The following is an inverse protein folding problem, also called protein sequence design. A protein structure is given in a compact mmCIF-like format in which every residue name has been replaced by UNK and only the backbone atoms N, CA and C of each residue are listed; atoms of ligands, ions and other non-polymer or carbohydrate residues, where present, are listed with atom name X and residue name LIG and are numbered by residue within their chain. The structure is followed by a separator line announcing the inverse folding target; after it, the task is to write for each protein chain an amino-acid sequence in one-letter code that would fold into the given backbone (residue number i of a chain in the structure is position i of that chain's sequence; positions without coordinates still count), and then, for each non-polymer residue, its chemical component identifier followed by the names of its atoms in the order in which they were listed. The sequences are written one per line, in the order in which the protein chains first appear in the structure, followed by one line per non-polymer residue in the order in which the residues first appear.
data_IF_340472313869
#
_entry.id   IF_340472313869
#
_cell.length_a   1.000
_cell.length_b   1.000
_cell.length_c   1.000
_cell.angle_alpha   90.00
_cell.angle_beta   90.00
_cell.angle_gamma   90.00
#
_symmetry.space_group_name_H-M   'P 1'
#
loop_
_entity.id
_entity.type
_entity.pdbx_description
1 polymer ?
#
# COMPACT_ATOMS: atom_id res chain seq x y z
N UNK A 1 -7.60 -1.07 -29.36
CA UNK A 1 -6.52 -1.60 -28.27
C UNK A 1 -6.87 -2.53 -27.28
N UNK A 2 -6.35 -3.25 -27.30
CA UNK A 2 -6.48 -4.38 -26.22
C UNK A 2 -6.92 -3.84 -24.74
N UNK A 3 -7.95 -4.23 -23.75
CA UNK A 3 -8.17 -3.84 -22.64
C UNK A 3 -6.49 -4.49 -21.88
N UNK A 4 -6.84 -2.97 -20.78
CA UNK A 4 -5.63 -2.74 -19.65
C UNK A 4 -5.65 -4.51 -19.00
N UNK A 5 -4.63 -4.65 -18.51
CA UNK A 5 -4.41 -5.19 -18.03
C UNK A 5 -4.97 -5.07 -16.62
N UNK A 6 -4.72 -6.29 -16.03
CA UNK A 6 -5.80 -6.12 -14.33
C UNK A 6 -4.84 -5.30 -13.85
N UNK A 7 -3.74 -5.30 -13.66
CA UNK A 7 -2.45 -4.70 -13.51
C UNK A 7 -2.71 -3.25 -13.85
N UNK A 8 -2.65 -2.80 -15.37
CA UNK A 8 -2.74 -1.06 -15.48
C UNK A 8 -3.91 -0.54 -14.91
N UNK A 9 -4.80 -1.58 -15.29
CA UNK A 9 -6.21 -1.06 -14.71
C UNK A 9 -6.59 -0.90 -12.99
N UNK A 10 -5.41 -1.43 -12.04
CA UNK A 10 -5.49 -1.21 -10.57
C UNK A 10 -5.84 0.51 -10.70
N UNK A 11 -4.87 1.08 -10.65
CA UNK A 11 -4.87 2.01 -10.33
C UNK A 11 -6.32 2.65 -10.44
N UNK A 12 -7.11 2.94 -11.81
CA UNK A 12 -8.49 3.07 -12.39
C UNK A 12 -9.53 2.42 -11.14
N UNK A 13 -9.02 1.34 -11.15
CA UNK A 13 -10.29 -0.20 -10.36
C UNK A 13 -10.12 0.83 -8.68
N UNK A 14 -8.84 0.73 -8.24
CA UNK A 14 -8.98 1.55 -6.83
C UNK A 14 -9.36 2.84 -6.42
N UNK A 15 -9.15 3.77 -7.57
CA UNK A 15 -9.71 5.09 -7.54
C UNK A 15 -11.02 5.67 -7.63
N UNK A 16 -11.53 4.55 -8.29
CA UNK A 16 -12.98 4.14 -7.95
C UNK A 16 -14.15 4.00 -7.18
N UNK A 17 -12.97 3.71 -6.33
CA UNK A 17 -14.09 3.51 -5.10
C UNK A 17 -15.13 2.52 -5.00
N UNK A 18 -15.74 2.04 -3.81
CA UNK A 18 -16.75 1.36 -3.87
C UNK A 18 -17.07 -0.32 -4.29
N UNK A 19 -15.71 -0.77 -4.46
CA UNK A 19 -15.50 -2.34 -5.20
C UNK A 19 -15.36 -3.46 -4.37
N UNK A 20 -15.93 -3.20 -3.44
CA UNK A 20 -16.35 -4.87 -2.58
C UNK A 20 -15.02 -5.26 -1.52
N UNK A 21 -13.98 -4.37 -1.35
CA UNK A 21 -12.93 -4.49 -0.27
C UNK A 21 -12.03 -5.50 -1.22
N UNK A 22 -10.70 -4.65 -1.18
CA UNK A 22 -9.39 -5.37 -2.01
C UNK A 22 -8.72 -6.02 -0.45
N UNK A 23 -8.15 -7.05 -1.09
CA UNK A 23 -7.08 -7.60 0.03
C UNK A 23 -5.73 -7.58 -0.31
N UNK A 24 -4.78 -7.01 0.55
CA UNK A 24 -3.53 -7.18 -0.01
C UNK A 24 -2.60 -7.91 1.33
N UNK A 25 -1.36 -8.57 0.30
CA UNK A 25 -0.63 -9.36 1.53
C UNK A 25 0.58 -7.99 1.67
N UNK A 26 1.26 -8.21 2.88
CA UNK A 26 2.04 -7.26 3.39
C UNK A 26 3.49 -7.78 3.71
N UNK A 27 4.84 -7.53 2.85
CA UNK A 27 5.88 -8.28 2.55
C UNK A 27 6.96 -7.49 3.27
N UNK A 28 7.72 -8.14 4.36
CA UNK A 28 8.43 -7.66 4.90
C UNK A 28 9.70 -8.79 4.82
N UNK A 29 9.80 -9.62 4.39
CA UNK A 29 10.64 -10.34 4.51
C UNK A 29 11.03 -10.42 2.85
N UNK A 30 12.28 -10.54 2.38
CA UNK A 30 13.27 -9.82 1.46
C UNK A 30 13.56 -11.10 0.90
N UNK A 31 12.34 -11.89 0.68
CA UNK A 31 12.73 -13.20 -0.14
C UNK A 31 11.64 -13.00 -1.45
N UNK A 32 12.43 -13.09 -2.70
CA UNK A 32 11.50 -13.20 -3.73
C UNK A 32 10.83 -14.84 -3.96
N UNK A 33 11.33 -15.52 -3.61
CA UNK A 33 10.71 -16.98 -3.54
C UNK A 33 9.34 -17.12 -3.23
N UNK A 34 9.50 -16.60 -1.30
CA UNK A 34 8.14 -16.36 -0.83
C UNK A 34 7.07 -15.12 -1.34
N UNK A 35 7.93 -14.14 -2.25
CA UNK A 35 6.87 -13.42 -2.85
C UNK A 35 5.95 -14.23 -4.06
N UNK A 36 6.80 -14.87 -4.27
CA UNK A 36 6.23 -15.95 -5.67
C UNK A 36 5.01 -16.97 -5.41
N UNK A 37 5.24 -17.32 -3.69
CA UNK A 37 4.22 -18.14 -3.30
C UNK A 37 2.96 -17.27 -2.79
N UNK A 38 3.18 -16.15 -2.18
CA UNK A 38 2.04 -15.42 -1.91
C UNK A 38 1.51 -14.93 -3.22
N UNK A 39 1.98 -14.53 -4.11
CA UNK A 39 1.19 -14.00 -5.65
C UNK A 39 0.73 -14.96 -5.99
N UNK A 40 0.57 -16.63 -5.98
CA UNK A 40 -0.33 -17.41 -6.12
C UNK A 40 -1.47 -17.39 -5.51
N UNK A 41 -1.55 -16.60 -4.10
CA UNK A 41 -2.73 -16.71 -3.40
C UNK A 41 -3.94 -15.75 -4.15
N UNK A 42 -5.33 -15.53 -3.12
CA UNK A 42 -6.12 -14.79 -3.66
C UNK A 42 -6.18 -13.49 -3.14
N UNK A 43 -4.51 -12.67 -2.96
CA UNK A 43 -4.58 -11.08 -2.98
C UNK A 43 -4.89 -10.61 -4.17
N UNK A 44 -5.49 -9.19 -3.99
CA UNK A 44 -5.59 -8.34 -4.96
C UNK A 44 -4.12 -7.76 -5.57
N UNK A 45 -3.99 -7.25 -4.23
CA UNK A 45 -2.45 -6.53 -4.42
C UNK A 45 -1.22 -7.47 -3.54
N UNK A 46 0.36 -6.92 -3.70
CA UNK A 46 1.41 -7.37 -2.92
C UNK A 46 1.71 -5.49 -2.27
N UNK A 47 2.06 -5.75 -1.16
CA UNK A 47 2.99 -4.27 -0.64
C UNK A 47 4.20 -5.00 -0.38
N UNK A 48 5.58 -4.45 -1.00
CA UNK A 48 6.75 -4.83 -0.45
C UNK A 48 7.00 -3.49 1.02
N UNK A 49 7.28 -3.78 2.17
CA UNK A 49 7.62 -3.02 3.18
C UNK A 49 8.76 -2.95 2.77
N UNK A 50 9.38 -1.47 2.15
CA UNK A 50 10.99 -1.29 2.27
C UNK A 50 11.22 -0.51 3.57
N UNK A 51 10.35 0.28 4.64
CA UNK A 51 10.62 0.89 6.10
C UNK A 51 10.90 -0.40 7.47
N UNK A 52 9.94 -1.19 7.53
CA UNK A 52 10.38 -1.99 8.17
C UNK A 52 10.58 -2.95 8.27
N UNK A 53 10.23 -3.94 6.93
CA UNK A 53 10.94 -4.56 6.15
C UNK A 53 12.56 -4.57 5.59
N UNK A 54 12.89 -6.04 5.17
CA UNK A 54 14.67 -5.43 5.26
C UNK A 54 14.91 -5.49 3.86
N UNK A 55 13.82 -5.07 3.02
CA UNK A 55 13.52 -4.97 1.49
C UNK A 55 15.09 -4.52 0.88
N UNK A 56 16.28 -4.19 0.00
CA UNK A 56 16.85 -2.85 -0.19
C UNK A 56 16.16 -2.67 -1.90
N UNK A 57 16.66 -1.47 -2.73
CA UNK A 57 15.64 -1.03 -3.78
C UNK A 57 16.43 -2.15 -4.74
N UNK A 58 17.54 -2.90 -5.03
CA UNK A 58 17.77 -3.57 -5.91
C UNK A 58 16.79 -5.32 -6.40
N UNK A 59 16.60 -5.97 -5.05
CA UNK A 59 16.00 -6.79 -4.23
C UNK A 59 14.23 -6.42 -5.21
N UNK A 60 13.64 -5.30 -4.68
CA UNK A 60 12.65 -5.06 -4.49
C UNK A 60 12.27 -4.50 -6.22
N UNK A 61 13.34 -4.08 -6.80
CA UNK A 61 13.12 -3.70 -7.91
C UNK A 61 13.34 -5.42 -8.96
N UNK A 62 13.92 -5.84 -8.64
CA UNK A 62 13.63 -7.37 -9.48
C UNK A 62 12.75 -8.53 -9.02
N UNK A 63 11.99 -8.19 -8.19
CA UNK A 63 11.12 -8.53 -7.48
C UNK A 63 9.54 -8.56 -7.85
N UNK A 64 9.56 -6.83 -8.31
CA UNK A 64 8.68 -6.62 -9.12
C UNK A 64 7.59 -7.36 -10.09
N UNK A 65 8.70 -7.42 -10.63
CA UNK A 65 8.90 -8.40 -12.21
C UNK A 65 7.55 -10.34 -11.54
N UNK A 66 8.23 -10.34 -11.17
CA UNK A 66 7.70 -11.89 -10.89
C UNK A 66 6.37 -11.62 -9.94
N UNK A 67 6.23 -10.39 -8.87
CA UNK A 67 4.57 -9.99 -8.69
C UNK A 67 3.80 -10.13 -10.00
N UNK A 68 4.24 -9.01 -11.19
CA UNK A 68 3.25 -8.87 -12.34
C UNK A 68 3.35 -10.32 -13.61
N UNK A 69 4.49 -10.57 -13.75
CA UNK A 69 4.39 -12.49 -14.26
C UNK A 69 2.98 -13.40 -13.43
N UNK A 70 2.74 -12.94 -11.97
CA UNK A 70 1.62 -13.79 -11.76
C UNK A 70 0.32 -12.62 -11.86
N UNK A 71 0.48 -11.79 -12.66
CA UNK A 71 -1.03 -10.89 -12.48
C UNK A 71 -1.35 -10.11 -12.10
N UNK A 72 -0.78 -9.63 -10.73
CA UNK A 72 -1.07 -8.35 -9.74
C UNK A 72 -0.35 -7.48 -9.87
N UNK A 73 -0.72 -6.64 -9.22
CA UNK A 73 -0.01 -5.12 -9.13
C UNK A 73 0.54 -5.43 -7.50
N UNK A 74 2.05 -4.19 -7.59
CA UNK A 74 2.64 -4.01 -6.58
C UNK A 74 2.71 -2.80 -6.54
N UNK A 75 2.51 -2.53 -4.60
CA UNK A 75 2.86 -1.48 -4.04
C UNK A 75 4.35 -1.45 -3.41
N UNK A 76 4.70 -0.41 -3.09
CA UNK A 76 6.01 -0.28 -2.04
C UNK A 76 5.64 0.84 -0.88
N UNK A 77 5.80 0.68 0.33
CA UNK A 77 6.06 1.59 1.39
C UNK A 77 7.44 1.46 1.75
N UNK A 78 7.45 3.16 1.17
CA UNK A 78 8.97 3.77 0.93
C UNK A 78 9.72 3.93 2.35
N UNK A 79 10.68 4.16 2.76
CA UNK A 79 11.13 4.76 4.10
C UNK A 79 10.85 6.25 4.55
N UNK A 80 10.64 6.50 5.67
CA UNK A 80 10.30 7.92 5.83
C UNK A 80 10.93 8.93 5.32
N UNK A 81 10.45 9.86 4.42
CA UNK A 81 11.15 10.80 3.52
C UNK A 81 11.74 10.49 2.52
N UNK A 82 12.12 9.11 2.23
CA UNK A 82 13.05 8.96 0.85
C UNK A 82 12.51 9.00 -0.13
N UNK A 83 11.70 9.92 -0.54
CA UNK A 83 10.77 10.15 -1.56
C UNK A 83 11.73 9.75 -3.05
N UNK A 84 12.86 9.93 -3.12
CA UNK A 84 13.27 9.72 -3.84
C UNK A 84 13.98 8.32 -4.62
N UNK A 85 13.67 6.97 -3.33
CA UNK A 85 13.24 6.11 -3.60
C UNK A 85 11.60 5.44 -4.13
N UNK A 86 11.30 6.05 -4.45
CA UNK A 86 9.50 6.68 -4.73
C UNK A 86 9.16 6.41 -6.48
N UNK A 87 10.42 7.52 -6.62
CA UNK A 87 10.54 7.28 -8.57
C UNK A 87 11.12 6.16 -8.71
N UNK A 88 12.35 5.46 -8.10
CA UNK A 88 12.66 4.75 -8.66
C UNK A 88 11.96 3.04 -8.70
N UNK A 89 10.87 3.49 -7.65
CA UNK A 89 10.20 2.13 -7.54
C UNK A 89 9.59 2.11 -8.66
N UNK A 90 8.64 2.88 -8.94
CA UNK A 90 7.55 3.56 -10.00
C UNK A 90 8.11 3.31 -11.34
N UNK A 91 9.65 3.45 -11.55
CA UNK A 91 10.63 3.46 -12.54
C UNK A 91 10.60 1.77 -13.37
N UNK A 92 10.70 0.84 -11.81
CA UNK A 92 11.07 -0.37 -11.74
C UNK A 92 9.49 -1.17 -12.15
N UNK A 93 8.54 -0.80 -12.33
CA UNK A 93 6.98 -0.74 -12.60
C UNK A 93 6.13 -1.39 -10.99
N UNK A 94 6.31 -0.61 -9.84
CA UNK A 94 5.46 -0.65 -8.86
C UNK A 94 4.20 0.46 -9.40
N UNK A 95 2.72 -0.49 -9.11
CA UNK A 95 1.89 0.04 -9.40
C UNK A 95 1.17 0.97 -8.83
N UNK A 96 2.03 1.52 -7.39
CA UNK A 96 2.14 2.22 -6.09
C UNK A 96 3.18 2.64 -5.28
N UNK A 97 2.84 3.75 -4.50
CA UNK A 97 3.77 4.12 -3.70
C UNK A 97 2.95 4.73 -2.19
N UNK A 98 3.71 3.82 -1.29
CA UNK A 98 2.64 4.42 -0.05
C UNK A 98 3.73 4.66 0.89
N UNK A 99 3.67 6.01 1.44
CA UNK A 99 4.76 7.40 2.29
C UNK A 99 4.24 7.42 3.74
N UNK A 100 5.08 6.88 4.85
CA UNK A 100 4.66 6.81 5.80
C UNK A 100 4.71 8.47 6.30
N UNK A 101 4.59 8.94 7.56
CA UNK A 101 4.76 9.71 8.64
C UNK A 101 4.33 11.21 7.53
N UNK A 102 3.56 11.19 6.27
CA UNK A 102 2.93 12.30 5.83
C UNK A 102 1.95 13.32 6.88
N UNK A 103 2.55 14.52 7.54
CA UNK A 103 1.99 14.89 8.65
C UNK A 103 1.17 16.27 8.35
N UNK A 104 2.00 16.87 7.19
CA UNK A 104 1.42 18.28 6.24
C UNK A 104 0.88 18.28 5.08
N UNK A 105 0.51 19.66 4.30
CA UNK A 105 0.38 19.31 2.95
C UNK A 105 1.71 19.45 2.31
N UNK A 106 2.47 20.12 2.95
CA UNK A 106 4.06 20.53 2.27
C UNK A 106 4.70 19.19 2.38
N UNK A 107 4.07 18.05 3.38
CA UNK A 107 5.05 16.43 2.83
C UNK A 107 3.89 15.46 1.72
N UNK A 108 2.92 16.04 1.63
CA UNK A 108 2.53 15.59 1.02
C UNK A 108 2.75 15.99 -0.39
N UNK A 109 2.92 17.47 -0.84
CA UNK A 109 3.61 18.35 -2.05
C UNK A 109 4.50 17.61 -2.21
N UNK A 110 5.54 17.65 -1.16
CA UNK A 110 6.76 16.63 -1.72
C UNK A 110 6.51 15.16 -2.46
N UNK A 111 6.05 14.20 -1.58
CA UNK A 111 5.47 13.33 -1.88
C UNK A 111 5.29 13.04 -3.54
N UNK A 112 3.68 14.08 -3.48
CA UNK A 112 3.27 14.07 -5.19
C UNK A 112 4.73 14.33 -6.11
N UNK A 113 5.45 15.26 -5.90
CA UNK A 113 6.44 16.00 -6.74
C UNK A 113 7.28 14.92 -7.33
N UNK A 114 7.87 13.89 -6.44
CA UNK A 114 8.40 12.66 -7.10
C UNK A 114 7.68 11.37 -7.29
N UNK A 115 6.32 11.57 -7.52
CA UNK A 115 5.53 10.36 -7.79
C UNK A 115 4.85 10.78 -9.11
N UNK A 116 4.29 11.98 -8.86
CA UNK A 116 3.55 12.69 -10.48
C UNK A 116 4.91 13.02 -11.55
N UNK A 117 4.49 12.89 -12.85
CA UNK A 117 5.04 13.52 -13.85
C UNK A 117 4.27 15.01 -13.78
N UNK A 118 5.19 16.08 -14.60
CA UNK A 118 4.33 17.49 -15.22
C UNK A 118 3.03 17.14 -15.66
N UNK A 119 1.94 17.83 -15.12
CA UNK A 119 1.99 19.17 -14.72
C UNK A 119 1.30 18.86 -12.74
N UNK A 120 1.33 17.54 -12.32
CA UNK A 120 0.98 17.59 -11.27
C UNK A 120 2.26 17.33 -10.32
N UNK A 121 3.75 17.02 -10.48
CA UNK A 121 4.76 17.32 -10.03
C UNK A 121 5.61 17.04 -10.76
N UNK A 122 7.45 16.68 -10.21
CA UNK A 122 8.50 17.01 -11.15
C UNK A 122 9.10 15.62 -11.10
N UNK A 123 8.43 14.71 -11.25
CA UNK A 123 8.98 13.51 -11.53
C UNK A 123 9.93 13.27 -12.43
N UNK A 124 11.62 13.22 -12.27
CA UNK A 124 12.26 12.67 -13.77
C UNK A 124 12.35 11.01 -14.18
N UNK A 125 12.54 11.36 -15.31
CA UNK A 125 12.17 10.54 -16.38
C UNK A 125 13.06 9.54 -16.18
N UNK A 126 12.74 8.24 -16.38
CA UNK A 126 13.47 7.05 -16.48
C UNK A 126 12.96 5.51 -16.05
N UNK A 127 11.24 5.98 -16.74
CA UNK A 127 10.55 4.46 -16.59
C UNK A 127 11.04 3.24 -17.23
N UNK A 128 11.91 2.46 -17.32
CA UNK A 128 13.14 1.95 -18.31
C UNK A 128 12.31 0.82 -18.08
N UNK A 129 12.16 -0.13 -17.12
CA UNK A 129 11.19 -1.43 -16.51
C UNK A 129 9.78 -1.32 -16.59
N UNK A 130 9.43 0.13 -16.22
CA UNK A 130 7.72 0.35 -16.48
C UNK A 130 7.66 -0.01 -17.95
N UNK A 131 8.01 0.84 -18.94
CA UNK A 131 8.01 0.80 -19.83
C UNK A 131 7.99 -0.69 -20.36
N UNK A 132 8.60 -1.70 -19.81
CA UNK A 132 9.30 -2.77 -20.39
C UNK A 132 7.74 -3.95 -19.90
N UNK A 133 7.03 -3.47 -18.62
CA UNK A 133 5.98 -4.24 -18.37
C UNK A 133 4.73 -3.76 -18.37
N UNK A 134 4.44 -2.40 -18.82
CA UNK A 134 3.45 -2.00 -20.03
C UNK A 134 3.25 -2.42 -21.46
N UNK A 135 4.76 -2.26 -22.04
CA UNK A 135 4.53 -2.88 -23.26
C UNK A 135 3.98 -1.08 -24.17
N UNK A 136 3.54 -0.10 -24.05
CA UNK A 136 3.28 1.05 -24.26
C UNK A 136 4.67 1.49 -24.93
N UNK A 137 4.50 2.42 -25.72
CA UNK A 137 5.69 3.78 -25.96
C UNK A 137 5.66 4.43 -24.76
N UNK A 138 6.84 5.11 -25.03
CA UNK A 138 7.15 5.86 -24.54
C UNK A 138 6.73 7.27 -24.19
N UNK A 139 5.92 8.20 -25.04
CA UNK A 139 5.12 9.39 -25.42
C UNK A 139 4.06 8.88 -24.86
N UNK A 140 3.64 7.53 -24.95
CA UNK A 140 2.30 6.82 -24.18
C UNK A 140 1.86 6.77 -22.72
N UNK A 141 3.15 6.25 -22.83
CA UNK A 141 3.53 6.05 -21.06
C UNK A 141 3.50 7.68 -20.58
N UNK A 142 4.30 8.22 -20.51
CA UNK A 142 4.65 9.77 -19.97
C UNK A 142 2.60 10.63 -20.38
N UNK A 143 1.62 10.16 -21.01
CA UNK A 143 0.77 10.66 -20.86
C UNK A 143 -0.17 10.20 -20.12
N UNK A 144 0.06 8.77 -20.19
CA UNK A 144 -1.03 7.72 -18.91
C UNK A 144 -0.25 7.59 -17.65
N UNK A 145 1.11 7.65 -16.87
CA UNK A 145 1.63 7.28 -16.06
C UNK A 145 0.77 7.64 -14.66
N UNK A 146 0.77 9.13 -14.23
CA UNK A 146 -0.29 9.66 -13.21
C UNK A 146 -1.11 9.10 -13.12
N UNK A 147 -2.25 8.55 -14.23
CA UNK A 147 -3.22 7.59 -13.63
C UNK A 147 -3.20 6.02 -13.79
N UNK A 148 -1.82 5.45 -14.36
CA UNK A 148 -1.37 4.08 -14.26
C UNK A 148 -1.11 3.97 -12.64
N UNK A 149 -0.71 4.80 -11.71
CA UNK A 149 -0.17 4.81 -10.72
C UNK A 149 -0.58 5.61 -9.41
N UNK A 150 -1.03 4.59 -8.62
CA UNK A 150 -1.19 5.46 -7.47
C UNK A 150 -0.48 6.09 -6.21
N UNK A 151 -0.65 7.06 -5.85
CA UNK A 151 0.55 7.98 -4.24
C UNK A 151 -0.54 7.90 -3.28
N UNK A 152 0.15 7.05 -2.88
CA UNK A 152 -0.49 6.84 -1.06
C UNK A 152 -0.15 7.45 0.54
N UNK A 153 -0.69 8.79 1.08
CA UNK A 153 -0.07 9.49 2.01
C UNK A 153 -0.61 8.27 3.37
N UNK A 154 0.63 7.89 4.21
CA UNK A 154 -0.11 7.16 5.92
C UNK A 154 -0.69 8.44 6.72
N UNK A 155 -1.43 8.07 7.12
CA UNK A 155 -1.87 8.92 8.47
C UNK A 155 -1.92 8.40 10.10
N UNK A 156 -1.05 8.28 10.51
CA UNK A 156 -0.42 7.74 11.72
C UNK A 156 -0.18 8.38 12.80
N UNK A 157 -0.62 9.91 12.66
CA UNK A 157 -0.46 10.85 13.84
C UNK A 157 -1.59 11.38 14.41
N UNK A 158 -1.08 12.16 15.49
CA UNK A 158 -2.19 13.59 15.45
C UNK A 158 -2.11 14.64 15.06
N UNK A 159 -1.04 14.94 14.04
CA UNK A 159 -0.72 16.57 13.02
C UNK A 159 -1.46 15.60 11.71
N UNK A 160 -1.02 14.45 11.36
CA UNK A 160 -1.69 13.97 10.39
C UNK A 160 -2.92 13.83 10.30
N UNK A 161 -3.91 13.27 11.31
CA UNK A 161 -5.29 13.48 11.82
C UNK A 161 -5.74 14.90 11.18
N UNK A 162 -4.87 16.05 12.27
CA UNK A 162 -5.48 17.44 12.08
C UNK A 162 -4.86 17.86 11.04
N UNK A 163 -4.34 17.31 9.72
CA UNK A 163 -3.73 18.15 8.65
C UNK A 163 -4.60 17.24 7.41
N UNK A 164 -5.48 16.18 7.89
CA UNK A 164 -6.32 14.92 6.95
C UNK A 164 -6.27 15.92 5.83
N UNK A 165 -7.76 17.03 6.04
CA UNK A 165 -8.22 17.76 4.48
C UNK A 165 -7.34 18.34 4.11
N UNK A 166 -6.20 18.93 4.43
CA UNK A 166 -4.90 19.85 3.47
C UNK A 166 -4.28 18.32 2.97
N UNK A 167 -4.04 17.67 3.31
CA UNK A 167 -3.13 16.11 2.62
C UNK A 167 -4.12 15.91 1.17
N UNK A 168 -5.48 15.74 1.54
CA UNK A 168 -6.33 15.02 0.55
C UNK A 168 -6.44 16.02 -0.31
N UNK A 169 -6.28 17.65 -0.23
CA UNK A 169 -6.27 18.53 -1.04
C UNK A 169 -5.19 18.39 -2.24
N UNK A 170 -4.42 17.65 -1.67
CA UNK A 170 -3.07 18.17 -2.58
C UNK A 170 -3.45 17.19 -3.91
N UNK A 171 -3.01 18.02 -5.10
CA UNK A 171 -3.60 17.07 -6.48
C UNK A 171 -2.64 16.45 -6.86
N UNK A 172 -2.90 14.92 -7.02
CA UNK A 172 -1.68 13.90 -7.37
C UNK A 172 -1.50 13.07 -6.17
N UNK A 173 -1.98 13.40 -4.97
CA UNK A 173 -2.44 12.24 -3.59
C UNK A 173 -3.94 11.56 -4.54
N UNK A 174 -3.36 10.12 -3.96
CA UNK A 174 -4.96 9.46 -4.61
C UNK A 174 -5.60 8.66 -3.70
N UNK A 175 -4.88 8.57 -2.70
CA UNK A 175 -5.24 7.68 -1.07
C UNK A 175 -4.73 7.91 -0.24
N UNK A 176 -5.64 7.60 1.00
CA UNK A 176 -4.87 7.34 2.01
C UNK A 176 -4.71 5.89 2.18
N UNK A 177 -3.33 5.77 3.79
CA UNK A 177 -3.10 4.68 4.17
C UNK A 177 -3.12 4.91 5.62
N UNK A 178 -4.54 4.59 7.01
CA UNK A 178 -3.73 4.24 7.89
C UNK A 178 -2.92 3.38 8.39
N UNK A 179 -2.32 3.85 9.15
CA UNK A 179 -1.06 2.99 10.12
C UNK A 179 -1.59 3.02 11.61
N UNK A 180 -2.20 1.67 12.18
CA UNK A 180 -2.97 2.19 13.17
C UNK A 180 -2.29 1.91 14.72
N UNK A 181 -1.21 0.77 14.41
CA UNK A 181 -0.18 0.73 15.47
C UNK A 181 0.20 2.31 15.65
N UNK A 182 1.05 2.88 14.85
CA UNK A 182 1.72 4.19 15.11
C UNK A 182 0.68 5.31 15.32
N UNK A 183 -0.38 5.44 14.86
CA UNK A 183 -1.65 6.21 15.35
C UNK A 183 -2.49 5.80 16.95
N UNK A 184 -2.28 4.24 16.99
CA UNK A 184 -2.47 3.95 18.80
C UNK A 184 -1.33 4.35 19.76
N UNK A 185 0.15 4.28 19.16
CA UNK A 185 0.91 5.25 19.65
C UNK A 185 0.86 6.64 20.11
N UNK A 186 0.78 7.02 18.85
CA UNK A 186 0.77 8.63 19.30
C UNK A 186 -0.72 9.37 19.85
N UNK A 187 -1.92 8.08 19.99
CA UNK A 187 -3.26 9.05 20.59
C UNK A 187 -3.13 8.54 22.35
N UNK A 188 -2.08 7.46 22.11
CA UNK A 188 -1.89 7.35 23.38
C UNK A 188 -0.66 8.08 24.34
N UNK A 189 0.38 9.07 23.93
CA UNK A 189 1.10 9.55 23.99
C UNK A 189 2.16 9.02 24.25
N UNK A 190 2.35 7.50 23.31
CA UNK A 190 4.04 6.42 23.86
C UNK A 190 2.73 5.40 24.96
N UNK A 191 1.84 5.69 25.55
CA UNK A 191 1.83 4.74 26.45
C UNK A 191 1.80 3.31 26.26
N UNK A 192 0.87 2.79 24.75
CA UNK A 192 0.57 1.78 24.55
C UNK A 192 0.46 1.59 22.95
N UNK A 193 0.84 0.33 22.09
CA UNK A 193 0.42 -0.17 21.19
C UNK A 193 -0.68 -1.13 21.33
N UNK A 194 -2.03 -0.58 20.42
CA UNK A 194 -3.26 -1.24 20.50
C UNK A 194 -4.23 -0.76 19.42
N UNK A 195 -3.84 -0.91 18.10
CA UNK A 195 -4.26 -0.66 16.62
C UNK A 195 -5.84 -1.37 16.90
N UNK A 196 -6.39 -1.87 17.89
CA UNK A 196 -7.75 -2.63 17.49
C UNK A 196 -8.59 -2.49 18.32
N UNK A 197 -8.72 -0.81 18.92
CA UNK A 197 -9.37 -0.22 19.74
C UNK A 197 -10.68 0.55 18.81
N UNK A 198 -11.56 1.08 19.93
CA UNK A 198 -12.84 1.40 19.66
C UNK A 198 -12.27 2.83 19.22
N UNK A 199 -11.25 3.19 19.56
CA UNK A 199 -10.57 4.71 19.77
C UNK A 199 -10.27 4.84 18.15
N UNK A 200 -9.54 3.42 17.70
CA UNK A 200 -8.84 3.49 16.54
C UNK A 200 -10.08 3.41 15.17
N UNK A 201 -10.74 2.65 15.56
CA UNK A 201 -12.58 2.78 14.66
C UNK A 201 -13.02 3.98 14.48
N UNK A 202 -12.99 5.24 15.64
CA UNK A 202 -13.53 6.01 15.62
C UNK A 202 -12.91 7.21 14.46
N UNK A 203 -11.43 7.26 14.58
CA UNK A 203 -10.64 8.03 13.70
C UNK A 203 -10.42 7.52 12.29
N UNK A 204 -10.14 5.88 12.23
CA UNK A 204 -10.68 5.21 10.72
C UNK A 204 -11.68 5.50 9.91
N UNK A 205 -12.59 5.71 11.09
CA UNK A 205 -14.39 5.93 10.46
C UNK A 205 -14.33 7.57 10.03
N UNK A 206 -13.32 8.43 10.58
CA UNK A 206 -13.81 9.42 10.30
C UNK A 206 -13.07 9.91 9.22
N UNK A 207 -11.54 9.71 8.95
CA UNK A 207 -10.68 9.50 8.13
C UNK A 207 -11.21 8.83 6.79
N UNK A 208 -12.08 7.65 6.64
CA UNK A 208 -12.99 7.12 5.81
C UNK A 208 -13.98 8.21 5.03
N UNK A 209 -14.35 9.08 6.08
CA UNK A 209 -15.49 10.32 5.95
C UNK A 209 -14.54 11.63 5.04
N UNK A 210 -13.48 11.71 5.24
CA UNK A 210 -12.60 12.17 4.75
C UNK A 210 -12.37 12.33 3.31
N UNK A 211 -11.85 10.89 3.03
CA UNK A 211 -11.39 10.11 1.86
C UNK A 211 -12.72 10.43 1.23
N UNK A 212 -13.97 10.21 1.53
CA UNK A 212 -15.03 10.19 0.77
C UNK A 212 -15.57 11.50 -0.12
N UNK A 213 -15.55 12.24 1.25
CA UNK A 213 -15.55 13.91 0.71
C UNK A 213 -14.73 14.56 -0.67
N UNK A 214 -13.62 14.00 -0.22
CA UNK A 214 -12.57 14.48 -1.42
C UNK A 214 -12.40 13.34 -2.93
N UNK A 215 -13.37 12.45 -2.76
CA UNK A 215 -13.19 11.24 -3.70
C UNK A 215 -12.19 10.69 -4.02
N UNK A 216 -11.50 10.00 -2.38
CA UNK A 216 -10.08 9.36 -2.44
C UNK A 216 -10.18 8.35 -1.88
N UNK A 217 -9.66 6.86 -1.91
CA UNK A 217 -9.66 5.62 -1.29
C UNK A 217 -9.08 5.78 0.20
N UNK A 218 -9.59 4.59 0.26
CA UNK A 218 -8.74 4.82 1.97
C UNK A 218 -8.17 3.05 2.05
N UNK A 219 -7.20 2.74 2.39
CA UNK A 219 -6.59 1.34 3.03
C UNK A 219 -6.32 1.76 4.35
N UNK A 220 -6.35 0.35 4.97
CA UNK A 220 -5.62 0.30 6.63
C UNK A 220 -5.21 -1.01 6.73
N UNK A 221 -3.93 -0.99 7.59
CA UNK A 221 -3.32 -2.31 8.24
C UNK A 221 -4.58 -2.96 9.28
N UNK A 222 -4.31 -4.63 9.12
CA UNK A 222 -5.13 -5.47 9.73
C UNK A 222 -4.31 -6.60 10.61
N UNK A 223 -4.45 -6.17 11.91
CA UNK A 223 -3.77 -7.27 12.74
C UNK A 223 -3.65 -8.69 12.14
N UNK A 224 -4.92 -8.58 11.64
CA UNK A 224 -5.00 -10.40 11.36
C UNK A 224 -6.22 -10.42 10.45
N UNK A 225 -6.48 -11.54 9.81
CA UNK A 225 -7.55 -11.63 8.26
C UNK A 225 -9.03 -10.93 9.27
N UNK A 226 -9.90 -11.27 10.25
CA UNK A 226 -10.93 -10.99 11.08
C UNK A 226 -10.89 -9.37 11.05
N UNK A 227 -9.61 -8.70 11.25
CA UNK A 227 -9.84 -7.39 11.89
C UNK A 227 -9.70 -6.54 10.40
N UNK A 228 -9.04 -7.30 9.60
CA UNK A 228 -9.17 -6.69 8.06
C UNK A 228 -10.62 -6.86 7.72
N UNK A 229 -11.58 -8.00 7.69
CA UNK A 229 -12.93 -8.07 7.40
C UNK A 229 -13.40 -6.64 7.89
N UNK A 230 -13.27 -6.76 9.37
CA UNK A 230 -14.25 -5.41 9.99
C UNK A 230 -13.55 -4.17 9.51
N UNK A 231 -12.58 -3.68 9.04
CA UNK A 231 -11.80 -2.82 8.16
C UNK A 231 -12.70 -2.65 6.71
N UNK A 232 -12.80 -3.50 6.25
CA UNK A 232 -13.72 -3.59 5.24
C UNK A 232 -14.88 -3.47 4.93
N UNK A 233 -15.90 -3.62 6.40
CA UNK A 233 -17.23 -3.37 6.62
C UNK A 233 -17.62 -1.68 7.10
N UNK A 234 -16.19 -1.23 7.47
CA UNK A 234 -16.11 0.07 8.24
C UNK A 234 -15.95 1.24 7.14
N UNK A 235 -15.79 0.54 5.73
CA UNK A 235 -15.72 1.37 4.76
C UNK A 235 -13.96 1.57 4.01
N UNK A 236 -13.19 0.82 4.18
CA UNK A 236 -12.14 0.85 3.46
C UNK A 236 -12.05 0.01 2.07
N UNK A 237 -11.39 0.48 1.37
CA UNK A 237 -11.03 0.27 -0.08
C UNK A 237 -10.36 -1.13 -0.14
N UNK A 238 -9.12 -0.76 0.77
CA UNK A 238 -7.80 -2.12 0.48
C UNK A 238 -7.82 -2.06 2.02
N UNK A 239 -7.33 -3.71 2.24
CA UNK A 239 -7.16 -3.63 4.02
C UNK A 239 -6.18 -4.67 3.42
N UNK A 240 -4.64 -4.51 3.87
CA UNK A 240 -4.24 -5.73 4.66
C UNK A 240 -4.47 -6.60 5.74
N UNK A 241 -4.47 -8.16 5.56
CA UNK A 241 -4.64 -9.06 6.35
C UNK A 241 -3.67 -9.65 6.67
N UNK A 242 -3.15 -8.85 7.97
CA UNK A 242 -1.48 -9.23 8.74
C UNK A 242 -0.50 -9.66 7.80
N UNK A 243 0.68 -9.02 8.25
CA UNK A 243 2.18 -9.19 7.53
C UNK A 243 2.96 -10.73 7.74
N UNK A 244 3.43 -10.82 6.30
CA UNK A 244 3.96 -12.01 5.71
C UNK A 244 4.70 -12.80 7.36
N UNK A 245 5.61 -12.72 8.19
CA UNK A 245 5.79 -12.86 9.36
C UNK A 245 4.80 -13.49 10.45
N UNK A 246 3.93 -12.96 10.10
CA UNK A 246 2.72 -13.51 11.20
C UNK A 246 1.89 -14.55 10.36
N UNK A 247 1.54 -14.23 9.26
CA UNK A 247 1.57 -15.37 8.39
C UNK A 247 1.79 -16.63 8.56
N UNK A 248 3.21 -16.85 8.62
CA UNK A 248 4.35 -17.75 8.22
C UNK A 248 3.84 -18.44 9.74
N UNK A 249 3.89 -17.71 10.54
CA UNK A 249 4.41 -18.11 12.14
C UNK A 249 2.97 -18.70 12.59
N UNK A 250 1.65 -17.89 12.11
CA UNK A 250 0.54 -18.52 12.42
C UNK A 250 0.46 -19.76 11.80
N UNK A 251 0.66 -20.37 10.57
CA UNK A 251 0.75 -21.40 9.86
C UNK A 251 1.38 -22.66 10.34
N UNK A 252 2.65 -22.18 10.89
CA UNK A 252 2.94 -22.93 11.41
C UNK A 252 2.92 -23.63 12.60
N UNK A 253 2.36 -22.48 13.46
CA UNK A 253 1.61 -22.82 14.68
C UNK A 253 0.38 -23.78 13.97
N UNK A 254 -0.22 -23.58 13.69
CA UNK A 254 -1.71 -24.16 13.40
C UNK A 254 -1.04 -25.82 12.85
N UNK A 255 -0.19 -26.13 12.23
CA UNK A 255 -0.02 -27.61 11.88
C UNK A 255 0.84 -28.30 12.81
N UNK A 256 1.18 -27.10 13.70
CA UNK A 256 2.35 -28.00 14.97
C UNK A 256 1.37 -28.59 16.12
N UNK A 257 0.12 -27.75 16.37
CA UNK A 257 -0.87 -27.86 17.04
C UNK A 257 -1.88 -28.93 16.63
N UNK A 258 -2.05 -29.10 14.91
CA UNK A 258 -2.75 -30.25 14.34
C UNK A 258 -2.02 -31.91 14.64
N UNK A 259 -0.66 -31.85 14.31
CA UNK A 259 0.19 -32.69 14.38
C UNK A 259 0.11 -33.40 15.85
N UNK A 260 0.18 -32.36 17.02
CA UNK A 260 0.35 -33.04 18.35
C UNK A 260 -1.39 -33.24 18.71
N UNK A 261 -1.96 -32.91 18.04
CA UNK A 261 -3.72 -33.10 18.45
C UNK A 261 -3.80 -34.91 18.01
N UNK A 262 -3.07 -35.31 16.69
CA UNK A 262 -3.60 -36.30 16.06
C UNK A 262 -2.28 -37.56 16.73
N UNK A 263 -1.19 -37.12 17.88
CA UNK A 263 -0.67 -38.07 18.46
C UNK A 263 -1.04 -38.75 19.66
N UNK A 264 -1.49 -40.34 19.49
CA UNK A 264 -1.62 -40.76 20.64
C UNK A 264 -0.57 -41.56 20.85
N UNK A 265 0.32 -41.66 22.14
CA UNK A 265 1.21 -41.85 22.58
C UNK A 265 0.69 -43.30 22.80
#
# INVERSE_FOLDING_TARGET
MSAPSAIDGFAARIKKGGHGGLVSAWIGIPSPLMVNHLAQEDFDTLVLDMQHGMWDLGTAAATVSQIRAAGKPALARIPVGDFAAASRLLDAGFSGIIAPMVNSKADAEALVSFTKYPPLGERSWGPTLALNHTGISASDYLKTANDLTVTIAMIETRAALAAVDDILGVEGIDGIFVGPSDLSIALSNGAKVAPDTPEIDKELSHVIARCRAHKKFVCAFGSDGARAGEMLTLGCDLVIAAGDSTQLRNGAAREIASARKGFKA
#
